data_IF_659536571407
#
_entry.id   IF_659536571407
#
_cell.length_a   1.000
_cell.length_b   1.000
_cell.length_c   1.000
_cell.angle_alpha   90.00
_cell.angle_beta   90.00
_cell.angle_gamma   90.00
#
_symmetry.space_group_name_H-M   'P 1'
#
loop_
_entity.id
_entity.type
_entity.pdbx_description
1 polymer ?
#
# COMPACT_ATOMS: atom_id res chain seq x y z
N UNK A 1 2.13 25.30 -2.30
CA UNK A 1 1.36 24.15 -2.32
C UNK A 1 2.42 22.68 -1.79
N UNK A 2 2.33 21.99 -0.95
CA UNK A 2 3.83 20.61 -0.83
C UNK A 2 3.00 19.52 -1.74
N UNK A 3 4.13 19.42 -2.36
CA UNK A 3 4.54 18.44 -3.34
C UNK A 3 3.72 16.88 -2.94
N UNK A 4 3.49 16.66 -3.96
CA UNK A 4 2.67 15.51 -3.86
C UNK A 4 4.23 14.41 -3.04
N UNK A 5 5.08 14.22 -3.04
CA UNK A 5 5.82 13.57 -2.54
C UNK A 5 6.40 14.12 -0.91
N UNK A 6 6.41 15.05 -0.29
CA UNK A 6 5.97 15.73 0.88
C UNK A 6 4.92 15.67 1.59
N UNK A 7 3.45 15.32 0.99
CA UNK A 7 2.54 15.40 1.43
C UNK A 7 2.62 13.56 1.83
N UNK A 8 2.98 12.34 1.21
CA UNK A 8 3.04 11.18 1.55
C UNK A 8 3.89 11.09 2.69
N UNK A 9 5.01 11.30 2.79
CA UNK A 9 5.72 11.94 3.73
C UNK A 9 5.81 12.58 5.11
N UNK A 10 4.98 13.19 4.80
CA UNK A 10 4.26 13.92 6.18
C UNK A 10 3.42 12.80 6.62
N UNK A 11 2.25 12.28 5.68
CA UNK A 11 1.93 11.52 6.19
C UNK A 11 2.37 10.14 6.83
N UNK A 12 3.29 9.78 6.30
CA UNK A 12 4.09 8.72 6.68
C UNK A 12 4.35 8.48 8.77
N UNK A 13 4.80 10.04 8.57
CA UNK A 13 5.67 10.70 9.89
C UNK A 13 4.18 10.66 10.62
N UNK A 14 3.35 11.69 10.19
CA UNK A 14 2.12 11.57 11.06
C UNK A 14 1.32 10.35 11.66
N UNK A 15 1.21 8.74 10.67
CA UNK A 15 0.75 8.05 11.28
C UNK A 15 1.81 7.51 12.03
N UNK A 16 2.85 7.24 11.78
CA UNK A 16 3.77 6.71 12.96
C UNK A 16 3.88 7.37 13.81
N UNK A 17 3.66 8.77 14.74
CA UNK A 17 3.73 9.50 15.53
C UNK A 17 2.73 8.97 16.43
N UNK A 18 1.64 8.61 15.78
CA UNK A 18 -0.10 8.50 15.81
C UNK A 18 -0.22 6.50 16.34
N UNK A 19 0.81 5.57 16.08
CA UNK A 19 0.65 4.40 15.85
C UNK A 19 0.68 3.98 17.83
N UNK A 20 1.77 4.54 18.20
CA UNK A 20 1.68 3.75 19.89
C UNK A 20 1.09 4.93 20.88
N UNK A 21 0.13 5.33 20.40
CA UNK A 21 -0.12 6.36 21.60
C UNK A 21 -1.89 5.69 21.95
N UNK A 22 -2.05 4.64 21.53
CA UNK A 22 -3.23 4.02 21.93
C UNK A 22 -3.33 2.51 22.22
N UNK A 23 -3.24 1.33 22.34
CA UNK A 23 -3.14 -0.27 22.44
C UNK A 23 -4.14 -0.12 20.40
N UNK A 24 -5.18 0.00 20.54
CA UNK A 24 -6.14 0.23 19.14
C UNK A 24 -5.19 0.27 18.16
N UNK A 25 -4.58 1.59 17.94
CA UNK A 25 -3.65 1.90 17.13
C UNK A 25 -2.86 1.17 16.60
N UNK A 26 -2.26 0.55 17.62
CA UNK A 26 -0.93 0.03 17.87
C UNK A 26 -1.18 -1.51 17.05
N UNK A 27 -1.79 -2.22 17.85
CA UNK A 27 -2.71 -3.18 17.33
C UNK A 27 -3.00 -3.44 15.52
N UNK A 28 -3.82 -2.31 15.69
CA UNK A 28 -4.59 -2.16 14.08
C UNK A 28 -3.87 -2.12 13.37
N UNK A 29 -2.23 -1.40 13.60
CA UNK A 29 -1.11 -1.18 12.74
C UNK A 29 -0.43 -2.66 12.09
N UNK A 30 -0.50 -3.56 13.62
CA UNK A 30 0.55 -4.78 13.47
C UNK A 30 -0.71 -5.43 12.71
N UNK A 31 -2.06 -5.27 12.69
CA UNK A 31 -2.51 -6.37 11.70
C UNK A 31 -2.20 -5.99 10.42
N UNK A 32 -1.99 -4.84 9.65
CA UNK A 32 -1.76 -4.55 8.43
C UNK A 32 -0.64 -5.12 8.11
N UNK A 33 0.96 -5.02 9.01
CA UNK A 33 2.09 -5.18 9.17
C UNK A 33 2.14 -6.85 8.97
N UNK A 34 0.99 -7.06 9.40
CA UNK A 34 1.30 -9.38 9.41
C UNK A 34 0.97 -9.50 8.45
N UNK A 35 0.15 -8.98 7.52
CA UNK A 35 -0.62 -9.55 5.89
C UNK A 35 0.39 -8.86 5.43
N UNK A 36 0.99 -7.48 5.75
CA UNK A 36 2.02 -6.87 4.40
C UNK A 36 3.86 -7.52 5.07
N UNK A 37 4.20 -8.19 5.68
CA UNK A 37 5.35 -8.11 6.06
C UNK A 37 6.45 -8.41 5.31
N UNK A 38 6.17 -8.75 3.55
CA UNK A 38 7.29 -8.59 2.70
C UNK A 38 7.47 -7.20 2.51
N UNK A 39 6.70 -6.02 2.65
CA UNK A 39 7.30 -4.86 2.55
C UNK A 39 8.09 -4.09 3.59
N UNK A 40 8.90 -3.30 3.31
CA UNK A 40 10.01 -2.55 4.04
C UNK A 40 8.47 -1.74 5.30
N UNK A 41 9.25 -1.44 6.23
CA UNK A 41 8.15 -0.51 7.23
C UNK A 41 7.69 0.59 6.78
N UNK A 42 8.53 1.59 5.98
CA UNK A 42 7.66 2.96 5.40
C UNK A 42 6.50 2.70 4.72
N UNK A 43 7.03 1.76 3.37
CA UNK A 43 5.87 1.33 2.71
C UNK A 43 4.24 0.72 3.52
N UNK A 44 4.93 -0.45 4.87
CA UNK A 44 3.26 -0.52 5.64
C UNK A 44 3.00 0.42 6.27
N UNK A 45 3.80 1.25 6.82
CA UNK A 45 2.94 2.63 7.27
C UNK A 45 2.07 3.37 6.25
N UNK A 46 3.11 3.38 5.16
CA UNK A 46 2.19 4.30 4.24
C UNK A 46 0.69 3.36 3.32
N UNK A 47 0.89 2.38 3.16
CA UNK A 47 -0.32 1.17 3.10
C UNK A 47 -0.85 1.67 4.28
N UNK A 48 -0.89 1.31 5.52
CA UNK A 48 -1.88 1.43 6.88
C UNK A 48 -2.83 3.07 6.82
N UNK A 49 -1.65 3.72 6.63
CA UNK A 49 -2.36 5.10 6.63
C UNK A 49 -2.85 5.31 5.86
N UNK A 50 -3.42 4.84 4.69
CA UNK A 50 -4.08 4.72 3.33
C UNK A 50 -5.26 3.66 3.10
N UNK A 51 -4.82 2.46 3.69
CA UNK A 51 -5.99 1.45 3.42
C UNK A 51 -5.52 0.22 4.27
N UNK A 52 -5.60 0.82 5.82
CA UNK A 52 -5.83 -0.45 6.55
C UNK A 52 -6.24 -2.29 6.50
N UNK A 53 -6.93 -2.12 5.66
CA UNK A 53 -7.76 -3.32 5.66
C UNK A 53 -7.15 -3.89 4.70
N UNK A 54 -6.45 -3.49 3.84
CA UNK A 54 -5.44 -4.27 2.99
C UNK A 54 -5.25 -5.61 3.11
N UNK A 55 -5.07 -6.46 2.20
CA UNK A 55 -4.67 -8.12 2.31
C UNK A 55 -3.81 -8.63 1.49
N UNK A 56 -3.92 -7.85 0.31
CA UNK A 56 -2.66 -8.37 -0.21
C UNK A 56 -2.47 -7.30 -1.49
N UNK A 57 -1.24 -6.59 -1.60
CA UNK A 57 -1.22 -5.41 -2.11
C UNK A 57 0.15 -5.32 -3.39
N UNK A 58 -0.19 -5.25 -4.34
CA UNK A 58 0.95 -5.38 -5.40
C UNK A 58 0.62 -4.13 -6.22
N UNK A 59 1.93 -3.53 -7.36
CA UNK A 59 1.69 -2.80 -8.48
C UNK A 59 1.22 -3.37 -9.65
N UNK A 60 0.41 -2.27 -10.38
CA UNK A 60 -0.14 -2.60 -11.60
C UNK A 60 0.21 -3.47 -12.51
N UNK A 61 1.43 -3.66 -12.73
CA UNK A 61 2.02 -5.11 -13.65
C UNK A 61 2.25 -5.94 -12.93
N UNK A 62 2.35 -6.25 -11.58
CA UNK A 62 2.20 -7.71 -10.80
C UNK A 62 0.94 -8.03 -10.72
N UNK A 63 -0.54 -7.38 -11.02
CA UNK A 63 -1.60 -7.42 -11.22
C UNK A 63 -1.91 -7.87 -12.34
N UNK A 64 -1.45 -7.12 -13.51
CA UNK A 64 -1.68 -7.47 -14.17
C UNK A 64 -0.83 -8.56 -15.66
N UNK A 65 -0.15 -8.35 -15.09
CA UNK A 65 1.21 -9.49 -16.41
C UNK A 65 1.43 -10.98 -15.42
N UNK A 66 1.89 -10.56 -14.26
CA UNK A 66 1.80 -12.00 -13.15
C UNK A 66 0.57 -12.95 -12.58
N UNK A 67 -0.28 -12.00 -12.07
CA UNK A 67 -1.73 -12.85 -11.49
C UNK A 67 -2.45 -13.15 -12.39
N UNK A 68 -2.47 -11.95 -13.72
CA UNK A 68 -3.76 -11.79 -14.63
C UNK A 68 -4.78 -11.61 -14.36
N UNK A 69 -5.29 -10.57 -13.67
CA UNK A 69 -6.30 -9.96 -12.77
C UNK A 69 -5.79 -8.73 -13.80
N UNK A 70 -7.28 -7.95 -13.57
CA UNK A 70 -6.85 -6.48 -13.99
C UNK A 70 -7.23 -5.50 -12.71
N UNK A 71 -7.11 -4.59 -12.62
CA UNK A 71 -7.31 -3.53 -11.97
C UNK A 71 -8.72 -2.67 -12.22
N UNK A 72 -9.48 -2.70 -11.02
CA UNK A 72 -10.97 -2.31 -11.83
C UNK A 72 -10.75 -0.48 -12.01
N UNK A 73 -11.32 -0.15 -12.79
CA UNK A 73 -11.44 1.34 -13.74
C UNK A 73 -12.14 1.87 -12.28
N UNK A 74 -11.39 3.24 -12.14
CA UNK A 74 -11.70 4.39 -10.78
C UNK A 74 -11.04 3.64 -9.50
N UNK A 75 -10.30 2.39 -9.48
CA UNK A 75 -9.44 1.91 -8.40
C UNK A 75 -8.69 3.56 -7.66
N UNK A 76 -8.36 3.77 -6.66
CA UNK A 76 -7.48 4.57 -5.84
C UNK A 76 -6.15 3.67 -5.52
N UNK A 77 -5.24 3.94 -6.08
CA UNK A 77 -3.77 3.63 -5.85
C UNK A 77 -3.35 3.47 -4.30
N UNK A 78 -2.48 2.83 -3.74
CA UNK A 78 -1.84 3.83 -2.33
C UNK A 78 -0.65 4.01 -2.91
N UNK A 79 -0.42 5.44 -2.48
CA UNK A 79 0.96 5.60 -2.82
C UNK A 79 2.11 5.35 -2.16
N UNK A 80 3.01 4.47 -2.44
CA UNK A 80 4.53 4.79 -1.81
C UNK A 80 6.01 5.63 -2.30
N UNK A 81 6.59 5.99 -1.11
CA UNK A 81 7.38 6.71 -1.68
C UNK A 81 9.13 5.62 -1.33
N UNK A 82 9.74 5.66 -2.22
CA UNK A 82 10.66 5.10 -2.57
C UNK A 82 12.07 6.35 -3.05
N UNK A 83 12.79 5.85 -2.78
CA UNK A 83 14.37 7.14 -2.78
C UNK A 83 15.23 5.76 -4.28
N UNK A 84 15.21 6.28 -5.09
CA UNK A 84 16.10 5.93 -6.22
C UNK A 84 17.45 7.01 -6.54
N UNK A 85 18.10 6.35 -6.86
CA UNK A 85 19.69 7.19 -7.29
C UNK A 85 19.62 8.39 -6.11
N UNK A 86 19.25 8.70 -5.34
CA UNK A 86 19.08 10.28 -4.44
C UNK A 86 17.68 10.88 -4.72
N UNK A 87 17.13 10.28 -5.94
CA UNK A 87 15.80 10.83 -5.88
C UNK A 87 14.12 10.43 -5.65
N UNK A 88 13.82 11.06 -4.52
CA UNK A 88 12.37 10.40 -4.21
C UNK A 88 11.43 10.10 -5.58
N UNK A 89 10.53 9.33 -5.58
CA UNK A 89 9.46 8.42 -6.60
C UNK A 89 8.35 8.04 -5.86
N UNK A 90 7.01 8.49 -6.63
CA UNK A 90 6.09 7.85 -5.89
C UNK A 90 5.09 6.54 -6.90
N UNK A 91 5.19 4.84 -5.98
CA UNK A 91 4.93 4.29 -6.94
C UNK A 91 3.73 3.68 -6.48
N UNK A 92 2.65 3.52 -7.28
CA UNK A 92 1.19 3.12 -7.03
C UNK A 92 1.01 1.71 -7.00
N UNK A 93 0.35 0.82 -5.72
CA UNK A 93 0.26 -0.15 -5.55
C UNK A 93 -1.28 -0.22 -5.06
N UNK A 94 -1.70 -1.25 -5.48
CA UNK A 94 -3.55 -1.52 -5.29
C UNK A 94 -3.54 -3.21 -4.25
N UNK A 95 -4.84 -3.15 -3.48
CA UNK A 95 -5.03 -4.64 -2.97
C UNK A 95 -5.43 -5.10 -3.78
N UNK A 96 -5.70 -6.70 -3.75
CA UNK A 96 -6.57 -7.41 -4.14
C UNK A 96 -8.05 -7.45 -4.14
N UNK A 97 -8.76 -6.35 -3.47
CA UNK A 97 -10.00 -6.08 -3.71
C UNK A 97 -10.12 -5.28 -4.48
N UNK A 98 -9.06 -4.33 -5.01
CA UNK A 98 -9.47 -3.63 -6.10
C UNK A 98 -9.01 -4.17 -7.40
N UNK A 99 -9.04 -5.13 -7.63
CA UNK A 99 -8.66 -6.03 -8.84
C UNK A 99 -10.17 -6.56 -9.38
N UNK A 100 -10.38 -7.24 -10.26
CA UNK A 100 -11.55 -8.03 -11.32
C UNK A 100 -10.56 -9.57 -11.44
N UNK A 101 -11.13 -10.75 -11.61
CA UNK A 101 -10.74 -11.91 -12.33
C UNK A 101 -10.87 -11.94 -14.01
N UNK A 102 -10.31 -12.50 -14.42
CA UNK A 102 -10.72 -12.91 -15.98
C UNK A 102 -10.76 -14.39 -16.10
N UNK A 103 -10.54 -15.01 -17.28
CA UNK A 103 -9.77 -16.45 -17.46
C UNK A 103 -8.15 -16.78 -17.35
N UNK A 104 -7.75 -17.59 -16.70
CA UNK A 104 -6.46 -18.11 -16.30
C UNK A 104 -5.96 -17.00 -15.12
N UNK A 105 -6.96 -15.83 -14.59
CA UNK A 105 -6.65 -15.22 -13.33
C UNK A 105 -6.57 -16.47 -11.87
N UNK A 106 -5.28 -15.91 -11.55
CA UNK A 106 -4.98 -17.18 -10.12
C UNK A 106 -5.55 -16.80 -8.78
N UNK A 107 -6.28 -17.51 -8.58
CA UNK A 107 -7.22 -17.43 -7.46
C UNK A 107 -6.09 -16.99 -5.96
N UNK A 108 -6.64 -15.99 -5.48
CA UNK A 108 -6.16 -15.20 -4.23
C UNK A 108 -7.02 -14.89 -3.21
N UNK A 109 -7.22 -16.38 -2.53
CA UNK A 109 -7.92 -16.45 -1.10
C UNK A 109 -9.25 -17.22 -1.87
#
# INVERSE_FOLDING_TARGET
MPDKIQTYVQLAGQTAAGLTKNLDNWTGFLSTASRLYKYPFPDQLLIHAQNPKSTAVAGFDVWTKKMRRYVRRGSKGIALVHVNNGYPRIQYVFDVSDTGVKNNSYNLI
#
